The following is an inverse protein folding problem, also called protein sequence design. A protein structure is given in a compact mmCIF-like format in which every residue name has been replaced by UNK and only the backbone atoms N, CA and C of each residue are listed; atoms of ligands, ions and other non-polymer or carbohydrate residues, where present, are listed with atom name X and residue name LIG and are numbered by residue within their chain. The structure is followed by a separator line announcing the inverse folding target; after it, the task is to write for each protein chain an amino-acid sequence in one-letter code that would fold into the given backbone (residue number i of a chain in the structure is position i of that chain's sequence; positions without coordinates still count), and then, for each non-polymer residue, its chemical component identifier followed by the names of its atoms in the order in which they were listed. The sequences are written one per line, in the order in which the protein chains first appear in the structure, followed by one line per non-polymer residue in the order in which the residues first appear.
data_IF_586883468768
#
_entry.id   IF_586883468768
#
_cell.length_a   1.000
_cell.length_b   1.000
_cell.length_c   1.000
_cell.angle_alpha   90.00
_cell.angle_beta   90.00
_cell.angle_gamma   90.00
#
_symmetry.space_group_name_H-M   'P 1'
#
loop_
_entity.id
_entity.type
_entity.pdbx_description
1 polymer ?
#
# COMPACT_ATOMS: atom_id res chain seq x y z
N UNK A 1 -13.39 11.15 1.17
CA UNK A 1 -13.17 9.30 0.82
C UNK A 1 -13.59 8.30 1.43
N UNK A 2 -14.18 7.64 2.24
CA UNK A 2 -13.62 6.50 2.52
C UNK A 2 -13.03 5.48 2.22
N UNK A 3 -12.34 4.35 3.31
CA UNK A 3 -12.26 2.79 2.81
C UNK A 3 -13.24 2.22 2.78
N UNK A 4 -13.51 1.11 1.37
CA UNK A 4 -14.64 0.51 1.87
C UNK A 4 -13.93 -1.03 1.68
N UNK A 5 -14.37 -2.01 2.42
CA UNK A 5 -13.61 -3.18 2.12
C UNK A 5 -14.16 -3.79 0.91
N UNK A 6 -12.90 -4.05 0.56
CA UNK A 6 -13.14 -4.13 -1.08
C UNK A 6 -13.67 -5.13 -1.81
N UNK A 7 -15.40 -4.27 -1.77
CA UNK A 7 -16.12 -4.37 -3.27
C UNK A 7 -15.06 -4.15 -4.84
N UNK A 8 -14.87 -4.95 -5.06
CA UNK A 8 -14.41 -4.48 -6.82
C UNK A 8 -14.87 -3.46 -6.84
N UNK A 9 -13.37 -2.40 -7.93
CA UNK A 9 -13.76 -1.19 -7.95
C UNK A 9 -15.03 -1.10 -8.92
N UNK A 10 -15.42 0.02 -9.40
CA UNK A 10 -16.70 0.20 -10.39
C UNK A 10 -15.72 0.02 -11.55
N UNK A 11 -16.09 -0.80 -12.38
CA UNK A 11 -15.35 -0.94 -13.57
C UNK A 11 -14.42 -1.75 -13.58
N UNK A 12 -14.12 -2.75 -12.49
CA UNK A 12 -13.17 -4.32 -12.82
C UNK A 12 -14.20 -5.13 -13.05
N UNK A 13 -14.07 -5.50 -14.47
CA UNK A 13 -14.73 -6.86 -14.76
C UNK A 13 -14.05 -7.97 -14.14
N UNK A 14 -14.42 -8.31 -13.21
CA UNK A 14 -13.88 -9.93 -13.03
C UNK A 14 -14.33 -11.11 -14.24
N UNK A 15 -13.21 -12.04 -14.18
CA UNK A 15 -13.01 -12.98 -15.69
C UNK A 15 -14.50 -13.65 -15.37
N UNK A 16 -16.04 -13.82 -15.95
CA UNK A 16 -17.11 -14.37 -16.31
C UNK A 16 -16.96 -15.40 -15.16
N UNK A 17 -17.65 -15.16 -13.78
CA UNK A 17 -18.39 -16.30 -12.97
C UNK A 17 -17.42 -16.39 -11.67
N UNK A 18 -16.78 -15.91 -11.12
CA UNK A 18 -15.98 -15.28 -10.52
C UNK A 18 -15.72 -14.29 -9.04
N UNK A 19 -16.00 -14.66 -8.04
CA UNK A 19 -16.66 -14.41 -6.98
C UNK A 19 -15.73 -13.57 -6.28
N UNK A 20 -16.34 -12.58 -4.91
CA UNK A 20 -15.68 -12.03 -4.23
C UNK A 20 -14.56 -12.76 -3.15
N UNK A 21 -15.04 -13.56 -2.81
CA UNK A 21 -14.58 -15.27 -1.93
C UNK A 21 -13.41 -15.66 -3.11
N UNK A 22 -13.36 -15.89 -4.47
CA UNK A 22 -12.52 -16.52 -5.19
C UNK A 22 -11.56 -15.10 -5.24
N UNK A 23 -11.63 -13.91 -5.20
CA UNK A 23 -10.42 -12.87 -5.75
C UNK A 23 -9.72 -13.28 -3.95
N UNK A 24 -10.52 -13.04 -2.53
CA UNK A 24 -9.72 -12.89 -1.57
C UNK A 24 -8.81 -14.59 -1.54
N UNK A 25 -8.83 -15.49 -2.19
CA UNK A 25 -7.87 -16.84 -2.33
C UNK A 25 -6.97 -16.73 -3.50
N UNK A 26 -6.82 -15.62 -4.00
CA UNK A 26 -5.51 -15.20 -5.25
C UNK A 26 -4.28 -15.58 -4.71
N UNK A 27 -3.53 -16.09 -5.68
CA UNK A 27 -2.51 -16.41 -4.93
C UNK A 27 -1.95 -14.70 -4.80
N UNK A 28 -0.68 -14.38 -4.41
CA UNK A 28 0.59 -13.33 -3.61
C UNK A 28 0.07 -12.61 -5.42
N UNK A 29 -0.72 -11.68 -5.28
CA UNK A 29 -0.76 -11.07 -6.50
C UNK A 29 0.74 -10.06 -6.86
N UNK A 30 1.18 -9.73 -5.86
CA UNK A 30 2.90 -9.05 -5.67
C UNK A 30 3.82 -9.38 -7.39
N UNK A 31 3.10 -10.73 -8.13
CA UNK A 31 3.93 -11.31 -8.61
C UNK A 31 3.57 -11.05 -10.31
N UNK A 32 2.67 -10.21 -10.77
CA UNK A 32 2.31 -10.03 -11.97
C UNK A 32 2.43 -8.44 -12.68
N UNK A 33 3.34 -8.43 -13.63
CA UNK A 33 3.66 -7.07 -14.25
C UNK A 33 2.30 -6.42 -14.75
N UNK A 34 1.82 -7.07 -15.75
CA UNK A 34 0.36 -6.58 -16.30
C UNK A 34 -0.91 -7.02 -16.12
N UNK A 35 -1.94 -7.06 -16.09
CA UNK A 35 -2.58 -7.69 -15.52
C UNK A 35 -4.17 -7.62 -16.38
N UNK A 36 -3.95 -6.60 -17.42
CA UNK A 36 -5.08 -6.97 -18.58
C UNK A 36 -4.29 -5.63 -19.40
N UNK A 37 -4.87 -5.61 -20.79
CA UNK A 37 -5.23 -4.16 -21.71
C UNK A 37 -5.91 -4.33 -22.73
N UNK A 38 -6.00 -3.10 -23.25
CA UNK A 38 -6.59 -2.94 -24.39
C UNK A 38 -6.03 -1.79 -25.68
N UNK A 39 -6.30 -1.94 -26.55
CA UNK A 39 -5.67 -1.62 -28.02
C UNK A 39 -6.98 -0.99 -28.65
N UNK A 40 -7.06 0.97 -28.32
CA UNK A 40 -7.97 1.52 -29.04
C UNK A 40 -7.30 2.83 -30.26
N UNK A 41 -7.39 1.75 -31.26
CA UNK A 41 -6.54 2.99 -32.89
C UNK A 41 -5.34 3.35 -32.02
N UNK A 42 -4.70 4.17 -31.80
CA UNK A 42 -3.07 4.38 -31.58
C UNK A 42 -2.90 4.48 -29.86
N UNK A 43 -3.83 4.37 -28.92
CA UNK A 43 -3.95 4.22 -27.59
C UNK A 43 -3.56 2.92 -27.25
N UNK A 44 -3.07 3.15 -26.36
CA UNK A 44 -2.75 1.29 -25.57
C UNK A 44 -3.34 1.25 -24.15
N UNK A 45 -4.17 1.12 -23.29
CA UNK A 45 -4.76 0.91 -22.22
C UNK A 45 -4.88 -0.09 -21.41
N UNK A 46 -3.83 -0.08 -20.44
CA UNK A 46 -3.00 -1.03 -19.60
C UNK A 46 -3.50 -1.11 -17.75
N UNK A 47 -3.89 -2.30 -17.34
CA UNK A 47 -3.68 -2.34 -15.96
C UNK A 47 -2.51 -3.06 -15.50
N UNK A 48 -1.63 -2.07 -14.71
CA UNK A 48 -0.37 -3.00 -14.27
C UNK A 48 -0.51 -3.55 -12.91
N UNK A 49 0.88 -3.51 -12.64
CA UNK A 49 0.63 -4.02 -10.83
C UNK A 49 1.96 -3.18 -10.84
N UNK A 50 2.03 -2.61 -9.54
CA UNK A 50 2.96 -2.40 -8.98
C UNK A 50 3.72 -2.76 -7.53
N UNK A 51 4.51 -3.84 -7.69
CA UNK A 51 4.93 -4.85 -6.62
C UNK A 51 5.38 -3.63 -5.43
N UNK A 52 6.28 -4.34 -4.69
CA UNK A 52 6.52 -4.01 -3.41
C UNK A 52 7.96 -4.03 -3.68
N UNK A 53 8.68 -3.20 -3.58
CA UNK A 53 10.44 -3.51 -4.03
C UNK A 53 11.08 -3.64 -2.70
N UNK A 54 10.75 -2.53 -1.63
CA UNK A 54 11.09 -2.85 -0.26
C UNK A 54 10.15 -2.55 0.77
N UNK A 55 10.20 -3.26 1.78
CA UNK A 55 9.12 -2.89 2.66
C UNK A 55 9.52 -3.57 4.20
N UNK A 56 9.38 -2.34 5.58
CA UNK A 56 9.39 -3.02 6.79
C UNK A 56 8.34 -2.25 7.50
N UNK A 57 8.56 -2.34 8.92
CA UNK A 57 7.98 -1.06 9.98
C UNK A 57 9.16 -0.51 10.76
N UNK A 58 8.68 0.29 11.45
CA UNK A 58 9.10 1.27 12.88
C UNK A 58 8.74 0.79 14.03
N UNK A 59 8.81 0.87 14.91
CA UNK A 59 8.13 0.77 16.27
C UNK A 59 8.87 1.68 17.62
N UNK A 60 8.08 2.98 17.98
CA UNK A 60 8.72 3.78 18.55
C UNK A 60 8.99 3.02 20.42
N UNK A 61 8.70 1.99 20.25
CA UNK A 61 8.89 1.03 21.76
C UNK A 61 10.10 0.47 21.96
N UNK A 62 10.88 0.37 20.38
CA UNK A 62 11.80 -0.38 20.17
C UNK A 62 12.95 0.88 18.56
N UNK A 63 12.85 1.96 19.33
CA UNK A 63 13.58 3.02 18.71
C UNK A 63 14.54 2.80 17.74
N UNK A 64 15.42 1.83 17.96
CA UNK A 64 17.25 1.38 17.75
C UNK A 64 16.62 -0.08 16.78
N UNK A 65 15.45 -0.92 17.23
CA UNK A 65 15.31 -2.13 16.79
C UNK A 65 15.33 -1.73 14.72
N UNK A 66 15.66 -2.76 13.72
CA UNK A 66 14.86 -3.04 12.47
C UNK A 66 14.02 -4.01 12.53
N UNK A 67 13.39 -4.21 11.71
CA UNK A 67 12.30 -4.98 11.69
C UNK A 67 12.09 -5.46 10.07
N UNK A 68 12.85 -5.33 8.98
CA UNK A 68 13.09 -5.88 7.87
C UNK A 68 12.75 -7.50 8.05
N UNK A 69 13.44 -8.43 8.51
CA UNK A 69 13.13 -9.92 8.72
C UNK A 69 11.93 -9.95 9.51
N UNK A 70 11.20 -9.39 9.61
CA UNK A 70 9.91 -9.73 9.79
C UNK A 70 8.70 -10.05 8.87
N UNK A 71 8.19 -11.24 9.23
CA UNK A 71 7.35 -11.73 8.04
C UNK A 71 5.75 -11.41 8.04
N UNK A 72 5.79 -10.10 8.82
CA UNK A 72 4.26 -8.94 9.25
C UNK A 72 4.51 -7.63 9.03
N UNK A 73 4.19 -7.12 8.81
CA UNK A 73 4.41 -5.61 9.09
C UNK A 73 3.23 -4.85 10.14
N UNK A 74 3.32 -4.12 11.08
CA UNK A 74 2.84 -3.68 12.30
C UNK A 74 2.58 -2.12 11.70
N UNK A 75 1.18 -1.84 12.15
CA UNK A 75 0.26 -0.29 11.61
C UNK A 75 -0.26 0.22 12.89
N UNK A 76 -0.33 1.23 13.62
CA UNK A 76 -0.82 1.71 14.60
C UNK A 76 -0.45 2.31 15.65
N UNK A 77 -0.67 1.84 16.81
CA UNK A 77 -0.58 2.22 18.40
C UNK A 77 -1.08 1.46 19.06
N UNK A 78 0.12 0.55 20.14
CA UNK A 78 -0.24 -0.11 21.43
C UNK A 78 0.43 0.38 22.30
N UNK A 79 0.17 0.11 24.06
CA UNK A 79 0.27 0.70 25.12
C UNK A 79 1.72 0.02 25.73
N UNK A 80 1.80 -1.39 25.09
CA UNK A 80 2.29 -2.12 26.20
C UNK A 80 3.58 -3.24 25.40
N UNK A 81 3.96 -2.48 23.96
CA UNK A 81 4.25 -3.50 23.27
C UNK A 81 5.35 -2.34 22.36
N UNK A 82 5.04 -2.57 21.20
CA UNK A 82 5.87 -1.75 19.95
C UNK A 82 5.63 0.00 19.89
N UNK A 83 4.89 0.20 20.75
CA UNK A 83 4.04 1.23 20.68
C UNK A 83 3.63 2.11 19.28
N UNK A 84 3.85 3.49 18.83
CA UNK A 84 3.69 4.05 17.42
C UNK A 84 4.19 3.16 16.29
N UNK A 85 3.56 2.73 15.70
CA UNK A 85 3.97 1.87 14.51
C UNK A 85 3.68 2.38 13.11
N UNK A 86 4.35 2.25 12.24
CA UNK A 86 4.18 2.63 10.90
C UNK A 86 5.59 1.87 9.72
N UNK A 87 4.38 1.72 8.60
CA UNK A 87 4.65 1.38 7.69
C UNK A 87 5.74 1.53 7.03
N UNK A 88 7.02 1.50 6.34
CA UNK A 88 7.51 1.54 5.16
C UNK A 88 7.71 0.76 3.95
N UNK A 89 6.87 1.66 2.76
CA UNK A 89 6.87 0.83 1.28
C UNK A 89 7.01 1.11 0.53
N UNK A 90 7.67 0.80 -0.54
CA UNK A 90 8.89 1.41 -1.59
C UNK A 90 8.07 0.24 -2.85
N UNK A 91 7.59 1.14 -4.23
CA UNK A 91 7.15 -0.05 -5.52
C UNK A 91 8.00 -0.16 -6.08
N UNK A 92 8.05 -0.88 -7.30
CA UNK A 92 8.78 -0.82 -8.28
C UNK A 92 8.01 -0.77 -9.33
N UNK A 93 8.47 0.79 -10.17
CA UNK A 93 7.79 1.52 -10.96
C UNK A 93 7.82 0.85 -12.51
N UNK A 94 8.97 0.20 -12.79
CA UNK A 94 9.44 -0.01 -13.69
C UNK A 94 7.81 -0.98 -14.71
N UNK A 95 7.12 -1.41 -14.27
CA UNK A 95 5.87 -1.53 -14.85
C UNK A 95 5.15 -0.91 -15.86
N UNK A 96 5.19 0.60 -15.44
CA UNK A 96 4.89 1.93 -15.80
C UNK A 96 5.87 2.16 -17.02
N UNK A 97 5.10 2.44 -18.06
CA UNK A 97 5.75 2.76 -19.60
C UNK A 97 6.12 4.78 -19.23
N UNK A 98 6.92 4.96 -19.73
CA UNK A 98 7.70 6.12 -20.02
C UNK A 98 6.37 7.25 -21.24
N UNK A 99 6.39 8.00 -19.95
CA UNK A 99 5.01 8.96 -20.15
C UNK A 99 3.61 8.48 -20.07
N UNK A 100 3.48 7.71 -19.30
CA UNK A 100 2.18 7.25 -18.58
C UNK A 100 0.81 8.13 -18.57
N UNK A 101 -0.01 7.71 -19.00
CA UNK A 101 -1.06 8.51 -18.77
C UNK A 101 -2.21 7.81 -17.28
N UNK A 102 -1.47 8.38 -15.99
CA UNK A 102 -2.59 7.32 -14.44
C UNK A 102 -4.00 8.19 -14.64
N UNK A 103 -4.45 7.30 -14.88
CA UNK A 103 -6.19 7.09 -15.14
C UNK A 103 -6.70 7.31 -13.68
N UNK A 104 -6.22 6.01 -12.84
CA UNK A 104 -6.63 5.30 -11.80
C UNK A 104 -5.43 4.57 -11.21
N UNK A 105 -5.11 4.80 -9.61
CA UNK A 105 -4.64 3.80 -8.95
C UNK A 105 -4.93 3.15 -7.97
N UNK A 106 -5.25 2.38 -7.49
CA UNK A 106 -5.22 1.51 -6.06
C UNK A 106 -4.34 1.00 -4.76
N UNK A 107 -4.04 1.65 -3.92
CA UNK A 107 -3.39 -0.01 -3.00
C UNK A 107 -4.10 -1.07 -2.41
N UNK A 108 -3.71 -1.68 -2.35
CA UNK A 108 -4.14 -3.04 -1.21
C UNK A 108 -3.35 -3.29 -0.50
N UNK A 109 -4.18 -3.96 0.70
CA UNK A 109 -3.19 -4.05 2.20
C UNK A 109 -4.61 -5.50 2.63
N UNK A 110 -3.28 -6.56 2.93
CA UNK A 110 -4.36 -7.44 3.43
C UNK A 110 -3.99 -7.34 5.48
N UNK A 111 -5.52 -7.02 6.04
CA UNK A 111 -5.10 -7.04 7.51
C UNK A 111 -5.09 -8.47 7.78
N UNK A 112 -4.02 -9.04 8.48
CA UNK A 112 -4.49 -10.48 9.08
C UNK A 112 -5.00 -10.35 10.16
N UNK A 113 -4.05 -9.55 11.27
CA UNK A 113 -4.40 -9.11 12.70
C UNK A 113 -5.00 -7.88 12.83
N UNK A 114 -5.88 -7.97 14.13
CA UNK A 114 -6.21 -6.73 14.68
C UNK A 114 -5.96 -6.90 15.91
N UNK A 115 -5.50 -6.24 17.09
CA UNK A 115 -4.82 -5.99 18.10
C UNK A 115 -5.46 -4.74 19.02
N UNK A 116 -6.64 -4.55 19.94
CA UNK A 116 -6.93 -5.75 20.43
C UNK A 116 -8.11 -6.68 19.17
N UNK A 117 -8.38 -7.74 19.16
CA UNK A 117 -9.42 -8.70 18.55
C UNK A 117 -10.90 -7.95 18.18
N UNK A 118 -11.36 -7.59 19.35
CA UNK A 118 -12.51 -6.68 19.52
C UNK A 118 -12.50 -5.35 19.57
N UNK A 119 -11.42 -4.49 18.49
CA UNK A 119 -11.76 -3.16 18.73
C UNK A 119 -12.44 -3.25 18.11
N UNK A 120 -13.48 -2.06 18.38
CA UNK A 120 -14.96 -1.56 17.77
C UNK A 120 -14.60 -0.06 16.74
N UNK A 121 -13.33 0.70 16.43
CA UNK A 121 -13.11 2.11 16.51
C UNK A 121 -12.08 1.61 14.68
N UNK A 122 -12.53 2.40 13.85
CA UNK A 122 -11.55 2.66 12.40
C UNK A 122 -10.67 3.41 13.01
N UNK A 123 -9.20 3.27 12.78
CA UNK A 123 -7.87 3.71 12.79
C UNK A 123 -7.99 4.70 11.27
N UNK A 124 -7.88 5.96 11.95
CA UNK A 124 -7.04 7.20 10.88
C UNK A 124 -5.78 6.32 10.26
N UNK A 125 -5.85 7.16 9.00
CA UNK A 125 -4.99 6.51 7.81
C UNK A 125 -4.36 7.43 7.48
N UNK A 126 -3.41 7.62 6.91
CA UNK A 126 -2.51 8.37 6.03
C UNK A 126 -1.52 7.73 5.57
N UNK A 127 -1.11 7.95 4.16
CA UNK A 127 0.34 7.76 3.66
C UNK A 127 1.17 9.32 3.63
N UNK A 128 2.23 9.13 3.62
CA UNK A 128 3.21 10.35 3.49
C UNK A 128 4.18 9.80 2.36
N UNK A 129 4.55 10.92 1.24
CA UNK A 129 5.18 11.14 0.42
C UNK A 129 7.38 10.65 1.18
N UNK A 130 7.96 9.86 1.18
CA UNK A 130 9.05 9.84 1.70
C UNK A 130 10.14 10.77 0.99
N UNK A 131 10.60 11.66 1.74
CA UNK A 131 11.31 12.76 1.28
C UNK A 131 12.85 12.17 1.30
N UNK A 132 13.11 10.89 1.72
CA UNK A 132 14.42 10.97 2.18
C UNK A 132 14.41 8.95 1.32
N UNK A 133 15.69 8.51 0.36
CA UNK A 133 15.90 7.55 0.36
C UNK A 133 16.39 6.55 1.60
N UNK A 134 15.40 5.47 1.88
CA UNK A 134 15.53 4.42 3.14
C UNK A 134 15.99 3.04 2.49
N UNK A 135 16.77 2.05 3.05
CA UNK A 135 16.69 0.20 3.07
C UNK A 135 15.62 -0.24 4.27
N UNK A 136 15.38 -0.76 4.02
CA UNK A 136 14.19 -1.53 4.77
C UNK A 136 15.43 -2.45 5.82
N UNK A 137 16.66 -2.83 5.75
CA UNK A 137 17.79 -3.56 6.33
C UNK A 137 18.61 -2.54 7.77
N UNK A 138 18.12 -1.66 7.02
CA UNK A 138 18.86 -0.06 7.87
C UNK A 138 17.98 0.72 8.61
N UNK A 139 16.74 0.58 8.33
CA UNK A 139 15.95 1.76 9.14
C UNK A 139 15.74 1.18 10.17
N UNK A 140 15.42 2.38 11.36
CA UNK A 140 14.66 2.06 12.57
C UNK A 140 13.64 3.15 13.33
N UNK A 141 13.17 3.45 14.52
CA UNK A 141 12.07 4.27 14.28
C UNK A 141 12.43 5.69 14.33
N UNK A 142 14.36 5.78 14.93
CA UNK A 142 15.04 6.67 15.57
C UNK A 142 15.52 7.54 14.46
N UNK A 143 15.94 7.33 12.82
CA UNK A 143 16.08 7.54 11.46
C UNK A 143 15.16 7.84 10.75
N UNK A 144 14.23 7.30 11.00
CA UNK A 144 12.65 6.99 9.40
C UNK A 144 12.10 7.34 9.70
N UNK A 145 11.20 8.29 11.33
CA UNK A 145 10.23 8.48 11.85
C UNK A 145 9.99 9.94 11.48
N UNK A 146 10.67 10.72 10.62
CA UNK A 146 10.57 12.13 10.07
C UNK A 146 10.45 12.35 9.01
N UNK A 147 10.95 11.31 7.89
CA UNK A 147 11.43 11.42 6.58
C UNK A 147 10.52 11.19 5.51
N UNK A 148 8.87 11.31 6.13
CA UNK A 148 7.83 11.56 5.59
C UNK A 148 7.50 12.88 5.16
N UNK A 149 7.00 13.63 4.49
CA UNK A 149 6.79 14.27 3.62
C UNK A 149 5.10 14.87 3.64
N UNK A 150 4.50 15.27 2.44
CA UNK A 150 3.29 15.62 2.07
C UNK A 150 1.81 14.23 2.20
N UNK A 151 1.55 14.73 2.91
CA UNK A 151 0.61 13.51 3.66
C UNK A 151 -0.24 13.34 2.82
N UNK A 152 -0.50 12.37 1.98
CA UNK A 152 -2.31 11.64 1.16
C UNK A 152 -3.29 11.09 2.23
N UNK A 153 -4.09 11.49 2.76
CA UNK A 153 -5.41 10.67 3.44
C UNK A 153 -5.58 9.37 2.05
N UNK A 154 -5.48 8.62 3.38
CA UNK A 154 -5.86 7.29 2.45
C UNK A 154 -7.09 6.53 3.38
N UNK A 155 -7.85 7.46 4.38
CA UNK A 155 -8.88 7.34 5.22
C UNK A 155 -9.40 6.67 6.43
N UNK A 156 -9.65 5.59 6.50
CA UNK A 156 -9.80 5.02 7.97
C UNK A 156 -10.07 3.20 7.73
N UNK A 157 -8.38 2.30 8.64
CA UNK A 157 -8.44 1.35 8.09
C UNK A 157 -9.62 0.61 9.19
N UNK A 158 -10.89 -0.42 8.71
CA UNK A 158 -11.57 -0.78 9.80
C UNK A 158 -11.20 -2.13 10.70
N UNK A 159 -11.75 -2.04 11.51
CA UNK A 159 -11.27 -3.20 12.79
C UNK A 159 -11.80 -4.76 12.33
N UNK A 160 -11.55 -5.36 11.24
CA UNK A 160 -12.04 -6.37 10.68
C UNK A 160 -10.80 -6.55 9.45
N UNK A 161 -10.58 -8.38 9.92
CA UNK A 161 -9.39 -8.62 8.82
C UNK A 161 -9.83 -8.72 7.67
N UNK A 162 -9.03 -8.76 6.57
CA UNK A 162 -9.23 -8.75 4.86
C UNK A 162 -8.38 -8.18 4.17
N UNK A 163 -8.88 -7.99 2.78
CA UNK A 163 -8.16 -7.02 2.04
C UNK A 163 -8.99 -5.79 2.33
N UNK A 164 -8.39 -4.35 2.24
CA UNK A 164 -8.52 -3.19 2.64
C UNK A 164 -8.00 -2.52 1.02
N UNK A 165 -8.44 -1.75 0.31
CA UNK A 165 -8.31 -1.16 -1.04
C UNK A 165 -8.56 0.23 -0.34
N UNK A 166 -8.18 1.16 -1.43
CA UNK A 166 -8.09 2.49 -1.25
C UNK A 166 -7.47 3.26 -2.22
N UNK A 167 -7.55 4.26 -2.72
CA UNK A 167 -7.34 5.29 -4.15
C UNK A 167 -5.69 6.05 -3.68
N UNK A 168 -5.27 5.63 -4.87
CA UNK A 168 -3.38 5.83 -4.84
C UNK A 168 -3.56 6.67 -6.04
N UNK A 169 -4.48 7.12 -6.72
CA UNK A 169 -4.10 7.70 -7.80
C UNK A 169 -3.48 9.02 -7.99
N UNK A 170 -3.37 9.80 -6.82
CA UNK A 170 -2.65 11.11 -6.95
C UNK A 170 -1.37 10.58 -6.28
N UNK A 171 -0.69 9.61 -5.54
CA UNK A 171 0.25 9.23 -5.12
C UNK A 171 1.25 8.26 -6.03
N UNK A 172 0.53 7.86 -7.15
CA UNK A 172 1.29 7.11 -7.98
C UNK A 172 1.43 7.96 -9.18
N UNK A 173 0.62 9.32 -9.96
CA UNK A 173 0.60 10.39 -10.47
C UNK A 173 1.95 11.14 -9.95
N UNK A 174 1.74 11.31 -8.70
CA UNK A 174 3.24 12.34 -8.21
C UNK A 174 4.11 11.40 -8.71
N UNK A 175 4.69 10.33 -8.83
CA UNK A 175 6.04 9.55 -8.91
C UNK A 175 6.15 9.18 -10.22
N UNK A 176 5.45 9.26 -11.11
CA UNK A 176 5.48 9.19 -12.57
C UNK A 176 5.27 10.28 -13.30
N UNK A 177 4.81 11.61 -12.44
CA UNK A 177 5.53 13.11 -13.16
C UNK A 177 6.92 13.54 -12.58
N UNK A 178 7.38 12.44 -11.91
CA UNK A 178 9.09 12.57 -11.70
C UNK A 178 9.52 13.35 -10.54
N UNK A 179 8.29 13.17 -9.22
CA UNK A 179 9.37 12.84 -7.52
C UNK A 179 9.54 11.25 -7.47
N UNK A 180 11.05 11.32 -7.28
CA UNK A 180 11.74 10.15 -7.07
C UNK A 180 10.73 9.19 -6.18
N UNK A 181 10.48 8.45 -6.76
CA UNK A 181 9.51 7.15 -6.05
C UNK A 181 10.56 6.59 -4.76
N UNK A 182 10.70 7.02 -3.64
CA UNK A 182 11.40 6.69 -2.44
C UNK A 182 10.31 5.94 -1.81
N UNK A 183 9.30 5.74 -2.60
CA UNK A 183 8.02 4.88 -1.31
C UNK A 183 7.08 5.76 -0.11
N UNK A 184 6.36 4.95 0.67
CA UNK A 184 5.18 5.77 1.47
C UNK A 184 5.72 5.50 2.88
#
# INVERSE_FOLDING_TARGET
PGLVPAGLPEGVEVPEGMTAEELAQMPDRTKLAVIDYSVEGNAVNARVQLPVSQATFIASGFPTSNFSSSSFLNLGWDRNGNNAMRMLLQFDLSSLPANAQIDSASFFINQSLITPSNDSQSMSFRAQLMQQSWSAGTVTWNNANFLGGTAFPLGNIPPVAGWISGNATDVVRAWDSGEPNRGL
#
